data_IF_228033875050
#
_entry.id   IF_228033875050
#
_cell.length_a   1.000
_cell.length_b   1.000
_cell.length_c   1.000
_cell.angle_alpha   90.00
_cell.angle_beta   90.00
_cell.angle_gamma   90.00
#
_symmetry.space_group_name_H-M   'P 1'
#
loop_
_entity.id
_entity.type
_entity.pdbx_description
1 polymer ?
#
# COMPACT_ATOMS: atom_id res chain seq x y z
N UNK A 1 9.65 -19.68 -2.59
CA UNK A 1 10.51 -18.80 -2.64
C UNK A 1 10.20 -17.30 -3.74
N UNK A 2 9.88 -16.23 -3.22
CA UNK A 2 9.77 -15.67 -4.26
C UNK A 2 10.66 -15.55 -5.47
N UNK A 3 10.22 -15.31 -6.80
CA UNK A 3 11.12 -15.06 -7.89
C UNK A 3 11.49 -14.18 -8.01
N UNK A 4 12.50 -14.39 -8.61
CA UNK A 4 13.52 -12.72 -8.72
C UNK A 4 13.30 -12.78 -9.89
N UNK A 5 13.63 -11.74 -10.83
CA UNK A 5 13.25 -11.81 -12.44
C UNK A 5 14.61 -10.61 -12.69
N UNK A 6 14.98 -10.71 -13.48
CA UNK A 6 16.28 -9.39 -14.76
C UNK A 6 15.19 -8.48 -15.13
N UNK A 7 15.97 -7.56 -14.99
CA UNK A 7 14.80 -6.40 -16.23
C UNK A 7 16.27 -5.78 -16.97
N UNK A 8 15.50 -5.21 -18.05
CA UNK A 8 16.21 -5.40 -19.27
C UNK A 8 17.67 -4.78 -19.52
N UNK A 9 18.13 -4.16 -18.32
CA UNK A 9 19.93 -3.62 -17.86
C UNK A 9 20.23 -4.67 -17.03
N UNK A 10 19.87 -5.89 -17.19
CA UNK A 10 20.43 -7.01 -16.52
C UNK A 10 20.70 -7.09 -15.11
N UNK A 11 19.87 -6.72 -14.13
CA UNK A 11 19.89 -6.67 -12.90
C UNK A 11 18.56 -7.20 -12.42
N UNK A 12 19.06 -7.74 -11.38
CA UNK A 12 18.46 -9.04 -10.41
C UNK A 12 17.18 -7.95 -9.41
N UNK A 13 16.00 -8.16 -10.04
CA UNK A 13 14.59 -7.43 -9.18
C UNK A 13 13.81 -8.33 -8.42
N UNK A 14 13.96 -7.75 -7.19
CA UNK A 14 12.56 -8.83 -6.68
C UNK A 14 11.08 -8.29 -6.61
N UNK A 15 10.60 -8.88 -7.60
CA UNK A 15 9.03 -8.24 -7.46
C UNK A 15 8.26 -7.87 -6.22
N UNK A 16 8.63 -8.54 -5.16
CA UNK A 16 7.99 -8.48 -3.89
C UNK A 16 8.20 -7.20 -2.89
N UNK A 17 9.38 -6.66 -3.74
CA UNK A 17 9.96 -5.34 -3.71
C UNK A 17 8.92 -4.03 -3.48
N UNK A 18 7.83 -4.24 -4.82
CA UNK A 18 7.01 -3.04 -5.12
C UNK A 18 5.46 -3.69 -4.93
N UNK A 19 5.42 -5.04 -5.63
CA UNK A 19 4.49 -5.76 -5.39
C UNK A 19 3.83 -7.18 -4.44
N UNK A 20 4.03 -6.23 -3.18
CA UNK A 20 3.89 -6.99 -2.26
C UNK A 20 2.80 -8.56 -2.26
N UNK A 21 3.22 -9.30 -1.93
CA UNK A 21 2.15 -10.73 -1.86
C UNK A 21 2.46 -11.00 -0.46
N UNK A 22 0.84 -11.99 0.07
CA UNK A 22 0.67 -12.22 1.41
C UNK A 22 0.01 -13.52 1.17
N UNK A 23 0.52 -14.73 1.70
CA UNK A 23 -0.29 -15.83 1.81
C UNK A 23 -0.91 -15.87 2.85
N UNK A 24 -2.46 -15.41 2.15
CA UNK A 24 -3.13 -16.02 3.41
C UNK A 24 -4.11 -17.20 4.01
N UNK A 25 -3.31 -17.98 3.69
CA UNK A 25 -3.57 -19.28 4.16
C UNK A 25 -3.14 -19.57 5.34
N UNK A 26 -2.37 -18.79 5.83
CA UNK A 26 -1.94 -18.90 7.15
C UNK A 26 -1.93 -17.80 8.59
N UNK A 27 -3.27 -17.46 7.67
CA UNK A 27 -4.16 -16.02 8.50
C UNK A 27 -5.12 -17.05 9.17
N UNK A 28 -5.56 -16.70 10.38
CA UNK A 28 -6.43 -17.21 10.98
C UNK A 28 -7.89 -16.21 11.21
N UNK A 29 -7.74 -15.14 11.16
CA UNK A 29 -8.17 -14.36 11.68
C UNK A 29 -8.06 -13.03 11.17
N UNK A 30 -8.96 -12.15 11.15
CA UNK A 30 -9.00 -10.58 11.08
C UNK A 30 -7.88 -10.00 11.66
N UNK A 31 -8.26 -10.06 13.21
CA UNK A 31 -7.32 -9.93 14.23
C UNK A 31 -5.78 -10.36 14.45
N UNK A 32 -5.39 -11.65 13.66
CA UNK A 32 -4.58 -12.00 13.14
C UNK A 32 -4.16 -11.46 11.96
N UNK A 33 -4.46 -10.71 10.68
CA UNK A 33 -4.34 -10.19 9.53
C UNK A 33 -3.59 -8.82 10.03
N UNK A 34 -4.50 -8.05 10.97
CA UNK A 34 -4.12 -6.68 11.60
C UNK A 34 -2.54 -6.72 12.94
N UNK A 35 -2.54 -7.99 13.33
CA UNK A 35 -1.38 -8.00 13.96
C UNK A 35 -0.27 -8.40 13.20
N UNK A 36 -0.47 -8.97 11.87
CA UNK A 36 0.52 -9.32 10.84
C UNK A 36 1.00 -8.06 10.49
N UNK A 37 -0.24 -7.15 9.76
CA UNK A 37 0.30 -5.86 9.08
C UNK A 37 0.81 -4.65 9.78
N UNK A 38 0.21 -4.86 11.44
CA UNK A 38 0.58 -3.68 12.55
C UNK A 38 2.38 -4.30 12.69
N UNK A 39 2.96 -4.93 12.80
CA UNK A 39 4.09 -5.53 12.59
C UNK A 39 5.22 -5.21 11.61
N UNK A 40 4.26 -5.24 10.35
CA UNK A 40 5.43 -5.13 9.58
C UNK A 40 5.04 -3.86 8.59
N UNK A 41 4.12 -3.16 8.73
CA UNK A 41 3.29 -2.01 7.99
C UNK A 41 3.77 -0.64 8.74
N UNK A 42 2.55 -1.03 10.12
CA UNK A 42 2.23 -0.03 11.20
C UNK A 42 3.42 0.61 11.57
N UNK A 43 4.28 -0.12 12.60
CA UNK A 43 5.28 0.52 13.14
C UNK A 43 6.28 1.32 12.09
N UNK A 44 6.49 1.36 11.33
CA UNK A 44 7.44 1.87 10.14
C UNK A 44 7.12 2.91 9.48
N UNK A 45 5.43 3.04 9.38
CA UNK A 45 5.13 3.88 8.50
C UNK A 45 4.99 5.44 9.35
N UNK A 46 5.49 6.37 9.14
CA UNK A 46 5.38 7.59 9.51
C UNK A 46 3.98 8.68 9.25
N UNK A 47 2.99 9.33 10.35
CA UNK A 47 1.97 9.61 10.12
C UNK A 47 2.17 10.71 9.48
N UNK A 48 1.39 11.70 8.99
CA UNK A 48 1.26 12.87 8.04
C UNK A 48 1.73 14.13 9.76
N UNK A 49 1.50 14.16 10.78
CA UNK A 49 2.05 14.91 12.41
C UNK A 49 3.01 14.67 12.45
N UNK A 50 3.72 13.51 11.88
CA UNK A 50 5.03 12.87 12.11
C UNK A 50 6.03 13.50 11.32
N UNK A 51 6.03 12.92 10.23
CA UNK A 51 6.52 14.13 8.71
C UNK A 51 6.67 15.18 8.94
N UNK A 52 5.34 16.26 9.39
CA UNK A 52 5.57 17.47 9.87
C UNK A 52 6.70 17.95 11.16
N UNK A 53 6.68 17.10 12.29
CA UNK A 53 7.02 17.22 13.42
C UNK A 53 9.24 17.00 12.82
N UNK A 54 8.77 16.32 12.12
CA UNK A 54 10.53 15.74 11.73
C UNK A 54 11.44 16.81 10.81
N UNK A 55 10.18 17.37 10.08
CA UNK A 55 10.86 18.78 9.30
C UNK A 55 10.73 19.55 10.31
N UNK A 56 10.26 19.97 10.88
CA UNK A 56 9.73 21.00 12.26
C UNK A 56 11.32 20.73 13.19
N UNK A 57 11.88 19.53 13.66
CA UNK A 57 13.32 19.47 14.49
C UNK A 57 14.52 19.62 13.41
N UNK A 58 14.18 19.71 12.09
CA UNK A 58 14.74 19.74 11.56
C UNK A 58 16.00 18.10 11.08
N UNK A 59 14.78 17.27 11.10
CA UNK A 59 15.19 15.70 10.76
C UNK A 59 15.57 15.43 9.68
N UNK A 60 14.90 16.42 8.77
CA UNK A 60 15.46 15.81 7.38
C UNK A 60 17.00 17.00 6.61
N UNK A 61 17.86 16.23 6.10
CA UNK A 61 18.79 17.03 5.75
C UNK A 61 18.28 17.29 4.16
N UNK A 62 17.34 16.29 3.40
CA UNK A 62 17.57 16.40 2.19
C UNK A 62 16.02 16.13 1.61
N UNK A 63 15.59 16.32 0.22
CA UNK A 63 14.30 16.23 -0.08
C UNK A 63 14.37 14.20 -0.24
N UNK A 64 15.30 13.50 -0.35
CA UNK A 64 15.35 12.16 -0.41
C UNK A 64 14.22 11.77 1.18
N UNK A 65 14.72 12.11 1.85
CA UNK A 65 14.03 11.41 3.11
C UNK A 65 12.77 11.71 3.15
N UNK A 66 12.20 13.22 3.17
CA UNK A 66 10.90 13.40 3.16
C UNK A 66 10.06 12.76 2.58
N UNK A 67 10.94 12.14 0.92
CA UNK A 67 10.16 11.39 0.16
C UNK A 67 10.14 10.33 0.32
N UNK A 68 10.79 9.64 1.29
CA UNK A 68 10.96 8.50 1.41
C UNK A 68 9.83 8.06 2.75
N UNK A 69 9.42 8.98 3.45
CA UNK A 69 8.51 9.01 4.92
C UNK A 69 7.30 8.87 4.24
N UNK A 70 7.07 9.54 3.13
CA UNK A 70 5.92 9.92 2.51
C UNK A 70 5.14 8.60 1.99
N UNK A 71 6.27 7.94 1.26
CA UNK A 71 6.49 6.44 0.04
C UNK A 71 5.85 5.62 1.51
N UNK A 72 6.04 5.36 2.13
CA UNK A 72 6.35 4.71 3.42
C UNK A 72 4.81 4.87 3.95
N UNK A 73 4.46 6.26 4.19
CA UNK A 73 2.93 6.56 5.09
C UNK A 73 1.84 6.04 3.89
N UNK A 74 2.02 5.99 2.44
CA UNK A 74 0.91 5.61 0.92
C UNK A 74 0.68 4.20 1.80
N UNK A 75 2.25 3.41 1.23
CA UNK A 75 2.37 2.31 1.22
C UNK A 75 1.00 1.72 2.62
N UNK A 76 1.42 1.96 3.47
CA UNK A 76 1.24 2.16 4.99
C UNK A 76 -0.53 2.26 4.69
N UNK A 77 -1.04 3.51 4.41
CA UNK A 77 -2.58 3.82 4.29
C UNK A 77 -3.20 2.43 2.88
N UNK A 78 -2.26 2.15 1.88
CA UNK A 78 -2.80 1.45 1.13
C UNK A 78 -2.68 -0.04 1.51
N UNK A 79 -2.28 -0.56 2.26
CA UNK A 79 -1.46 -1.79 2.94
C UNK A 79 -2.61 -2.78 2.06
N UNK A 80 -4.16 -2.45 2.93
CA UNK A 80 -4.78 -3.74 2.43
C UNK A 80 -5.26 -4.14 0.75
N UNK A 81 -5.61 -2.31 0.82
CA UNK A 81 -5.37 -2.73 -0.87
C UNK A 81 -4.86 -3.27 -1.81
N UNK A 82 -3.44 -2.78 -1.51
CA UNK A 82 -2.12 -3.46 -2.26
C UNK A 82 -2.19 -5.34 -2.41
N UNK A 83 -2.61 -5.63 -1.06
CA UNK A 83 -2.22 -7.10 -0.96
C UNK A 83 -3.59 -7.87 -1.25
N UNK A 84 -4.69 -7.23 -1.23
CA UNK A 84 -6.35 -8.15 -0.57
C UNK A 84 -7.18 -7.77 -2.05
N UNK A 85 -7.20 -6.81 -2.97
CA UNK A 85 -7.99 -5.77 -3.54
C UNK A 85 -7.56 -5.42 -4.72
N UNK A 86 -8.43 -5.41 -5.56
CA UNK A 86 -8.23 -4.83 -7.33
C UNK A 86 -9.16 -3.36 -6.41
N UNK A 87 -8.97 -2.01 -6.59
CA UNK A 87 -9.75 -1.33 -7.05
C UNK A 87 -10.59 -0.93 -8.52
N UNK A 88 -11.77 -0.89 -8.45
CA UNK A 88 -11.82 -0.52 -10.05
C UNK A 88 -13.09 0.51 -9.78
N UNK A 89 -12.91 1.82 -11.01
CA UNK A 89 -13.88 2.76 -10.59
C UNK A 89 -15.17 2.59 -11.54
N UNK A 90 -16.42 2.72 -11.00
CA UNK A 90 -17.46 1.72 -11.25
C UNK A 90 -18.74 2.85 -11.47
N UNK A 91 -19.84 2.92 -12.48
CA UNK A 91 -20.72 3.86 -12.27
C UNK A 91 -21.95 3.45 -11.19
N UNK A 92 -22.39 4.04 -9.58
CA UNK A 92 -22.79 3.77 -9.28
C UNK A 92 -24.28 2.65 -9.48
N UNK A 93 -25.18 3.29 -11.05
CA UNK A 93 -25.78 2.24 -11.08
C UNK A 93 -25.07 1.12 -11.43
N UNK A 94 -24.70 1.15 -12.15
CA UNK A 94 -23.88 -0.45 -12.40
C UNK A 94 -23.34 -0.91 -11.08
N UNK A 95 -22.98 -0.45 -10.19
CA UNK A 95 -22.56 -1.65 -8.75
C UNK A 95 -23.29 -2.32 -8.47
N UNK A 96 -23.12 -3.41 -8.42
CA UNK A 96 -23.80 -4.87 -7.70
C UNK A 96 -23.94 -4.57 -6.23
N UNK A 97 -25.66 -4.35 -5.80
CA UNK A 97 -25.57 -3.79 -4.56
C UNK A 97 -26.09 -5.28 -3.17
N UNK A 98 -26.08 -6.08 -3.83
CA UNK A 98 -26.51 -7.77 -3.53
C UNK A 98 -25.43 -8.71 -3.06
N UNK A 99 -24.03 -8.18 -3.43
CA UNK A 99 -22.75 -9.32 -3.75
C UNK A 99 -22.39 -9.03 -2.17
N UNK A 100 -22.05 -9.82 -1.92
CA UNK A 100 -20.88 -10.68 -0.89
C UNK A 100 -19.53 -9.77 -0.87
N UNK A 101 -18.92 -10.22 -2.43
CA UNK A 101 -17.10 -10.64 -2.81
C UNK A 101 -17.49 -8.67 -3.62
N UNK A 102 -18.12 -7.81 -3.45
CA UNK A 102 -17.90 -5.91 -3.65
C UNK A 102 -17.60 -5.35 -2.95
N UNK A 103 -16.42 -4.85 -2.53
CA UNK A 103 -16.31 -3.95 -1.03
C UNK A 103 -16.13 -2.38 -1.76
N UNK A 104 -16.38 -1.48 -0.54
CA UNK A 104 -16.49 0.20 -0.93
C UNK A 104 -16.25 0.75 0.63
N UNK A 105 -15.18 1.31 0.64
CA UNK A 105 -14.68 2.18 2.09
C UNK A 105 -15.65 2.85 2.58
N UNK A 106 -15.73 2.65 4.07
CA UNK A 106 -16.10 3.86 4.66
C UNK A 106 -15.17 4.73 5.29
N UNK A 107 -15.27 5.94 5.20
CA UNK A 107 -14.46 6.76 5.37
C UNK A 107 -14.98 7.96 6.19
N UNK A 108 -13.69 8.16 7.24
CA UNK A 108 -13.80 9.30 7.84
C UNK A 108 -13.30 10.62 6.98
N UNK A 109 -13.98 11.86 7.13
CA UNK A 109 -13.84 12.74 6.29
C UNK A 109 -12.58 13.78 7.42
N UNK A 110 -11.33 13.94 6.71
CA UNK A 110 -9.82 14.81 7.39
C UNK A 110 -10.06 16.11 7.26
N UNK A 111 -10.77 17.10 7.73
CA UNK A 111 -11.17 18.68 7.61
C UNK A 111 -9.15 19.25 7.11
N UNK A 112 -8.29 18.58 8.04
CA UNK A 112 -7.13 19.38 8.27
C UNK A 112 -5.95 18.77 6.69
N UNK A 113 -6.57 17.66 6.07
CA UNK A 113 -5.98 17.19 4.90
C UNK A 113 -5.37 18.25 3.56
N UNK A 114 -6.26 18.98 3.26
CA UNK A 114 -5.61 20.03 2.44
C UNK A 114 -4.25 21.08 3.12
N UNK A 115 -4.41 21.68 4.70
CA UNK A 115 -3.29 22.52 5.30
C UNK A 115 -2.62 21.66 5.61
N UNK A 116 -2.55 20.46 5.66
CA UNK A 116 -1.38 19.88 6.37
C UNK A 116 -0.76 18.80 5.30
N UNK A 117 -1.17 18.05 4.13
CA UNK A 117 -0.74 17.87 2.85
C UNK A 117 0.22 18.81 2.51
N UNK A 118 -0.85 20.21 2.12
CA UNK A 118 0.29 21.53 1.75
C UNK A 118 1.92 21.73 2.22
N UNK A 119 1.34 22.19 3.95
CA UNK A 119 2.79 22.06 4.49
C UNK A 119 4.04 21.28 4.09
N UNK A 120 3.42 19.67 3.74
CA UNK A 120 4.35 18.95 3.55
C UNK A 120 4.79 19.15 2.11
N UNK A 121 4.27 19.73 1.03
CA UNK A 121 4.75 20.20 -0.16
C UNK A 121 5.96 20.98 -0.33
N UNK A 122 5.07 22.14 0.52
CA UNK A 122 6.19 23.27 0.87
C UNK A 122 7.48 22.69 1.97
N UNK A 123 7.37 22.40 2.42
CA UNK A 123 8.50 21.58 3.28
C UNK A 123 9.82 20.62 2.29
N UNK A 124 8.73 20.24 1.61
CA UNK A 124 9.76 19.24 0.60
C UNK A 124 10.59 20.46 -0.66
N UNK A 125 9.47 21.30 -0.87
CA UNK A 125 10.48 22.50 -1.70
C UNK A 125 11.62 23.06 -1.18
N UNK A 126 11.46 23.25 0.43
CA UNK A 126 12.19 23.63 1.44
C UNK A 126 13.63 23.13 1.52
N UNK A 127 13.85 21.62 1.14
CA UNK A 127 14.91 20.94 1.70
C UNK A 127 16.14 21.10 0.54
N UNK A 128 16.86 20.78 0.68
CA UNK A 128 18.14 20.72 -0.49
C UNK A 128 17.85 19.33 -0.85
N UNK A 129 18.13 19.40 -2.58
CA UNK A 129 18.70 17.85 -2.99
C UNK A 129 19.07 17.38 -3.03
N UNK A 130 19.17 15.71 -2.21
CA UNK A 130 20.70 15.04 -1.90
C UNK A 130 21.19 14.26 -3.44
N UNK A 131 20.50 14.22 -4.58
CA UNK A 131 21.00 14.11 -5.93
C UNK A 131 20.86 14.65 -6.86
N UNK A 132 20.23 14.25 -8.31
CA UNK A 132 19.87 14.77 -9.18
C UNK A 132 18.30 15.37 -8.77
N UNK A 133 18.23 16.64 -9.15
CA UNK A 133 16.58 17.67 -8.88
C UNK A 133 15.97 17.47 -9.41
N UNK A 134 16.46 16.73 -11.11
CA UNK A 134 15.13 16.49 -11.60
C UNK A 134 14.43 15.52 -11.87
N UNK A 135 15.16 14.10 -11.25
CA UNK A 135 14.72 13.09 -10.79
C UNK A 135 13.98 12.82 -9.59
N UNK A 136 13.97 13.55 -8.15
CA UNK A 136 13.12 13.70 -7.36
C UNK A 136 12.36 14.68 -7.30
N UNK A 137 12.14 15.76 -8.07
CA UNK A 137 10.86 16.01 -8.47
C UNK A 137 9.99 15.57 -9.35
N UNK A 138 10.83 14.67 -10.18
CA UNK A 138 9.77 13.79 -10.67
C UNK A 138 9.18 12.88 -10.03
N UNK A 139 9.38 12.08 -8.74
CA UNK A 139 9.74 10.77 -8.31
C UNK A 139 8.55 11.71 -6.90
N UNK A 140 8.94 12.96 -6.99
CA UNK A 140 7.94 13.44 -5.80
C UNK A 140 6.44 13.83 -6.12
N UNK A 141 6.63 14.20 -7.93
CA UNK A 141 5.16 14.88 -8.34
C UNK A 141 4.28 13.58 -8.44
N UNK A 142 5.07 12.70 -8.50
CA UNK A 142 4.14 11.31 -8.68
C UNK A 142 3.58 10.32 -7.80
N UNK A 143 4.48 10.92 -6.66
CA UNK A 143 3.98 10.50 -5.37
C UNK A 143 3.37 10.82 -4.63
N UNK A 144 3.82 12.68 -4.70
CA UNK A 144 2.62 13.79 -4.09
C UNK A 144 1.07 13.54 -4.74
N UNK A 145 1.10 13.12 -5.65
CA UNK A 145 -0.29 12.99 -6.75
C UNK A 145 -1.14 12.34 -6.12
N UNK A 146 -0.58 11.13 -5.24
CA UNK A 146 -1.47 9.85 -4.44
C UNK A 146 -1.38 10.48 -3.10
N UNK A 147 0.01 10.71 -2.60
CA UNK A 147 -0.36 11.54 -0.90
C UNK A 147 -0.95 12.73 -0.95
N UNK A 148 -1.04 13.53 -1.74
CA UNK A 148 -1.31 14.82 -1.39
C UNK A 148 -3.13 15.10 -1.78
N UNK A 149 -3.82 13.75 -2.76
CA UNK A 149 -5.24 13.31 -2.88
C UNK A 149 -6.32 13.34 -1.77
N UNK A 150 -5.60 12.54 -0.62
CA UNK A 150 -6.27 11.96 0.37
C UNK A 150 -6.87 13.26 1.21
N UNK A 151 -8.19 12.33 1.52
CA UNK A 151 -9.42 13.56 2.11
C UNK A 151 -9.80 12.78 3.70
N UNK A 152 -9.13 11.56 3.56
CA UNK A 152 -10.07 11.24 4.84
C UNK A 152 -8.78 10.77 5.66
N UNK A 153 -9.14 10.26 6.85
CA UNK A 153 -7.92 9.42 7.73
C UNK A 153 -7.86 8.34 7.50
N UNK A 154 -6.77 7.76 6.87
CA UNK A 154 -6.00 6.51 6.34
C UNK A 154 -6.16 5.14 7.94
N UNK A 155 -5.89 5.65 9.19
CA UNK A 155 -6.06 4.90 10.37
C UNK A 155 -7.14 4.41 10.52
N UNK A 156 -8.52 4.92 10.19
CA UNK A 156 -9.68 4.24 10.23
C UNK A 156 -10.57 3.40 9.25
N UNK A 157 -9.50 3.18 8.92
CA UNK A 157 -9.79 1.94 7.23
C UNK A 157 -9.80 0.51 7.95
N UNK A 158 -10.99 -0.25 8.19
CA UNK A 158 -10.73 -1.84 8.61
C UNK A 158 -10.17 -2.33 7.64
N UNK A 159 -9.71 -3.57 8.06
CA UNK A 159 -8.91 -4.22 7.50
C UNK A 159 -9.40 -5.30 5.81
N UNK A 160 -10.97 -5.68 6.85
CA UNK A 160 -12.05 -5.62 5.90
C UNK A 160 -13.02 -4.50 5.66
N UNK A 161 -12.97 -3.71 4.33
CA UNK A 161 -13.87 -2.64 4.54
C UNK A 161 -15.70 -3.33 4.19
N UNK A 162 -16.58 -2.70 4.63
CA UNK A 162 -18.07 -3.66 4.24
C UNK A 162 -18.29 -3.80 3.28
N UNK A 163 -19.14 -4.60 2.34
CA UNK A 163 -19.98 -4.63 1.33
C UNK A 163 -20.78 -3.64 1.06
N UNK A 164 -21.05 -3.48 0.19
CA UNK A 164 -21.82 -2.38 -0.83
C UNK A 164 -22.78 -2.66 0.30
N UNK A 165 -23.58 -3.62 0.52
CA UNK A 165 -24.93 -3.88 0.98
C UNK A 165 -24.83 -3.24 2.57
N UNK A 166 -23.94 -3.57 3.00
CA UNK A 166 -23.87 -3.17 4.68
C UNK A 166 -23.50 -1.35 4.64
N UNK A 167 -22.26 -0.94 3.39
CA UNK A 167 -22.47 0.66 3.46
C UNK A 167 -23.84 1.24 3.17
N UNK A 168 -24.58 0.49 1.90
CA UNK A 168 -25.79 1.46 2.22
C UNK A 168 -26.63 1.26 3.32
N UNK A 169 -26.68 0.53 3.88
CA UNK A 169 -27.85 0.19 5.45
C UNK A 169 -28.23 1.64 6.14
N UNK A 170 -26.78 1.98 5.96
CA UNK A 170 -26.46 3.38 6.89
C UNK A 170 -26.26 4.99 5.55
N UNK A 171 -27.40 5.47 5.39
CA UNK A 171 -27.16 5.98 4.25
C UNK A 171 -26.42 7.21 4.51
N UNK A 172 -25.66 7.74 6.21
CA UNK A 172 -25.23 8.57 6.90
C UNK A 172 -23.66 8.20 6.52
N UNK A 173 -23.38 6.90 5.76
CA UNK A 173 -21.85 6.68 6.33
C UNK A 173 -21.71 7.23 4.64
N UNK A 174 -20.26 7.97 4.63
CA UNK A 174 -19.18 8.60 3.86
C UNK A 174 -18.60 7.51 2.50
N UNK A 175 -18.04 8.03 1.54
CA UNK A 175 -17.62 7.28 0.50
C UNK A 175 -16.84 7.98 -0.63
N UNK A 176 -15.85 7.68 -1.38
CA UNK A 176 -15.62 8.86 -2.16
C UNK A 176 -16.27 8.14 -3.46
N UNK A 177 -16.66 9.28 -4.31
CA UNK A 177 -17.01 10.00 -5.82
C UNK A 177 -15.48 10.11 -6.42
N UNK A 178 -15.58 9.81 -7.88
CA UNK A 178 -14.83 10.48 -9.00
C UNK A 178 -15.67 11.24 -9.89
N UNK A 179 -15.49 12.62 -9.68
CA UNK A 179 -16.33 13.53 -10.46
C UNK A 179 -15.94 13.80 -11.77
N UNK A 180 -14.66 13.27 -12.52
CA UNK A 180 -15.34 12.87 -13.61
C UNK A 180 -14.07 11.66 -14.25
N UNK A 181 -14.94 10.99 -14.49
CA UNK A 181 -13.71 9.64 -14.57
C UNK A 181 -12.88 9.46 -16.20
N UNK A 182 -11.69 9.35 -16.96
CA UNK A 182 -11.27 9.31 -17.15
C UNK A 182 -10.68 7.77 -17.28
N UNK A 183 -11.57 6.74 -18.20
CA UNK A 183 -11.03 5.33 -18.51
C UNK A 183 -9.73 4.96 -19.31
N UNK A 184 -8.87 6.14 -19.73
CA UNK A 184 -7.93 5.98 -20.29
C UNK A 184 -6.61 6.76 -19.56
N UNK A 185 -7.10 7.18 -18.09
CA UNK A 185 -5.89 7.54 -17.43
C UNK A 185 -4.86 6.82 -17.16
N UNK A 186 -3.49 7.58 -17.45
CA UNK A 186 -2.34 6.76 -17.24
C UNK A 186 -2.10 5.52 -16.86
N UNK A 187 -1.45 4.83 -16.53
CA UNK A 187 -0.99 3.80 -15.78
C UNK A 187 0.41 3.18 -16.36
N UNK A 188 1.26 2.80 -15.35
CA UNK A 188 2.50 2.37 -15.94
C UNK A 188 2.38 0.29 -15.88
N UNK A 189 2.97 0.11 -16.81
CA UNK A 189 2.88 -1.54 -17.52
C UNK A 189 3.93 -2.09 -16.20
N UNK A 190 3.34 -3.26 -16.13
CA UNK A 190 4.36 -4.12 -15.08
C UNK A 190 6.01 -4.00 -15.51
N UNK A 191 6.12 -4.55 -16.89
CA UNK A 191 7.60 -4.28 -17.55
C UNK A 191 8.23 -2.67 -17.47
N UNK A 192 7.44 -1.63 -17.32
CA UNK A 192 7.56 -0.50 -17.14
C UNK A 192 8.84 -0.30 -15.85
N UNK A 193 7.55 -0.78 -14.78
CA UNK A 193 8.02 -0.83 -13.26
C UNK A 193 9.10 -1.77 -12.64
N UNK A 194 9.18 -2.83 -13.61
CA UNK A 194 10.30 -3.47 -13.25
C UNK A 194 11.92 -3.11 -13.77
N UNK A 195 11.33 -2.57 -15.26
CA UNK A 195 12.45 -2.11 -15.81
C UNK A 195 12.94 -0.44 -15.48
N UNK A 196 11.96 0.42 -15.04
CA UNK A 196 12.32 1.46 -13.93
C UNK A 196 14.02 1.55 -13.56
N UNK A 197 14.41 2.82 -14.09
CA UNK A 197 15.94 2.75 -13.48
C UNK A 197 16.43 4.55 -13.25
N UNK A 198 17.04 4.33 -12.40
CA UNK A 198 17.79 5.56 -11.70
C UNK A 198 19.22 5.58 -11.39
N UNK A 199 20.24 6.56 -11.77
CA UNK A 199 21.26 6.49 -11.60
C UNK A 199 21.66 5.94 -9.84
N UNK A 200 20.90 6.05 -9.13
CA UNK A 200 20.61 6.02 -7.47
C UNK A 200 19.62 4.50 -6.96
N UNK A 201 20.28 3.79 -6.55
CA UNK A 201 19.64 3.15 -6.02
C UNK A 201 18.51 2.98 -5.01
N UNK A 202 18.52 3.99 -4.04
CA UNK A 202 17.67 4.84 -3.17
C UNK A 202 16.44 5.23 -4.55
N UNK A 203 16.33 6.19 -5.72
CA UNK A 203 15.59 7.00 -6.48
C UNK A 203 14.94 5.65 -6.83
N UNK A 204 15.86 4.80 -7.59
CA UNK A 204 15.39 3.63 -8.35
C UNK A 204 14.07 3.11 -7.70
N UNK A 205 14.17 2.43 -6.43
CA UNK A 205 13.67 2.23 -5.07
C UNK A 205 11.89 3.31 -4.93
N UNK A 206 12.16 4.24 -4.43
CA UNK A 206 11.43 5.23 -4.52
C UNK A 206 10.51 5.62 -6.14
N UNK A 207 11.38 5.52 -6.87
CA UNK A 207 10.84 5.64 -8.22
C UNK A 207 9.38 4.25 -8.53
N UNK A 208 10.20 3.51 -8.32
CA UNK A 208 9.30 2.18 -8.53
C UNK A 208 8.14 2.28 -7.78
N UNK A 209 8.16 2.53 -6.51
CA UNK A 209 7.42 2.78 -5.08
C UNK A 209 5.94 3.62 -6.05
N UNK A 210 6.31 4.88 -6.40
CA UNK A 210 5.64 5.69 -6.76
C UNK A 210 5.03 5.28 -8.03
N UNK A 211 5.42 4.16 -9.06
CA UNK A 211 4.58 3.96 -9.85
C UNK A 211 3.76 2.80 -9.77
N UNK A 212 3.68 1.85 -8.56
CA UNK A 212 3.48 0.95 -8.03
C UNK A 212 2.14 2.01 -7.46
N UNK A 213 2.19 2.92 -6.32
CA UNK A 213 1.29 3.99 -5.77
C UNK A 213 0.30 4.28 -6.73
N UNK A 214 0.70 4.89 -7.75
CA UNK A 214 0.32 5.45 -8.97
C UNK A 214 -0.80 4.91 -9.36
N UNK A 215 -0.72 3.54 -9.86
CA UNK A 215 -1.60 2.83 -10.33
C UNK A 215 -2.56 2.06 -9.31
N UNK A 216 -2.59 2.50 -7.98
CA UNK A 216 -3.41 2.06 -7.07
C UNK A 216 -4.95 3.61 -7.44
N UNK A 217 -4.32 4.47 -7.81
CA UNK A 217 -5.04 5.03 -7.74
C UNK A 217 -5.48 5.70 -9.27
N UNK A 218 -5.53 4.97 -10.44
CA UNK A 218 -5.74 5.42 -11.86
C UNK A 218 -6.96 5.99 -12.01
N UNK A 219 -6.86 7.49 -11.35
CA UNK A 219 -8.01 8.52 -11.93
C UNK A 219 -7.08 9.88 -11.39
N UNK A 220 -7.43 11.07 -11.89
CA UNK A 220 -6.91 12.21 -11.11
C UNK A 220 -6.78 12.48 -9.98
N UNK A 221 -6.63 12.84 -8.58
CA UNK A 221 -6.85 13.23 -7.24
C UNK A 221 -7.49 14.52 -7.23
N UNK A 222 -7.40 15.20 -7.89
CA UNK A 222 -8.27 16.53 -7.29
C UNK A 222 -9.79 16.89 -8.37
N UNK A 223 -10.14 14.86 -8.59
CA UNK A 223 -11.28 14.97 -9.52
C UNK A 223 -11.80 13.99 -7.82
N UNK A 224 -11.09 13.83 -6.92
CA UNK A 224 -11.64 12.59 -5.81
C UNK A 224 -12.95 13.57 -4.96
N UNK A 225 -13.72 13.22 -4.32
CA UNK A 225 -14.69 14.10 -3.38
C UNK A 225 -15.04 12.87 -2.38
N UNK A 226 -15.24 13.43 -1.09
CA UNK A 226 -15.81 12.58 -0.07
C UNK A 226 -17.21 12.58 -0.03
N UNK A 227 -17.99 11.91 -0.22
CA UNK A 227 -19.82 11.86 -0.75
C UNK A 227 -20.61 10.96 0.59
N UNK A 228 -21.63 11.75 1.13
CA UNK A 228 -22.63 10.60 1.73
C UNK A 228 -23.35 9.58 0.70
N UNK A 229 -23.61 8.48 0.84
CA UNK A 229 -23.56 7.12 -0.17
C UNK A 229 -25.35 7.77 -0.09
N UNK A 230 -25.99 8.29 0.47
CA UNK A 230 -27.45 8.85 0.38
C UNK A 230 -27.63 9.83 -0.71
N UNK A 231 -26.49 10.29 -1.26
CA UNK A 231 -26.19 11.49 -2.09
C UNK A 231 -25.70 11.00 -3.34
N UNK A 232 -25.18 9.66 -3.29
CA UNK A 232 -25.11 9.04 -5.20
C UNK A 232 -25.61 9.45 -5.62
N UNK A 233 -25.66 9.93 -7.29
CA UNK A 233 -26.30 9.58 -8.22
C UNK A 233 -26.12 7.94 -8.86
N UNK A 234 -27.17 7.50 -9.96
CA UNK A 234 -26.68 6.74 -10.30
C UNK A 234 -25.66 6.75 -11.57
N UNK A 235 -25.18 7.86 -12.05
CA UNK A 235 -24.13 8.39 -13.10
C UNK A 235 -23.08 8.56 -12.31
N UNK A 236 -23.05 8.77 -11.08
CA UNK A 236 -21.30 8.67 -10.27
C UNK A 236 -20.58 7.96 -10.23
N UNK A 237 -19.01 8.17 -10.01
CA UNK A 237 -18.39 6.74 -10.40
C UNK A 237 -17.94 6.90 -8.79
N UNK A 238 -17.65 5.76 -8.93
CA UNK A 238 -17.22 5.38 -7.04
C UNK A 238 -15.96 4.05 -7.42
N UNK A 239 -15.36 4.00 -5.96
CA UNK A 239 -13.89 3.39 -6.19
C UNK A 239 -14.65 1.64 -5.32
N UNK A 240 -15.07 1.08 -6.01
CA UNK A 240 -15.22 -0.53 -5.36
C UNK A 240 -13.98 -1.38 -5.41
N UNK A 241 -14.06 -2.10 -4.25
CA UNK A 241 -12.97 -3.01 -4.64
C UNK A 241 -13.15 -4.68 -4.23
N UNK A 242 -12.24 -4.94 -5.64
CA UNK A 242 -12.79 -6.67 -5.49
C UNK A 242 -11.79 -7.17 -4.91
N UNK A 243 -12.03 -8.58 -4.27
CA UNK A 243 -10.83 -9.38 -3.80
C UNK A 243 -9.86 -9.89 -4.99
N UNK A 244 -8.44 -9.76 -5.00
CA UNK A 244 -7.84 -10.09 -6.02
C UNK A 244 -7.90 -11.47 -6.38
N UNK A 245 -8.37 -11.94 -5.74
CA UNK A 245 -8.41 -13.79 -5.75
C UNK A 245 -9.38 -14.17 -4.93
N UNK A 246 -9.53 -15.75 -5.14
CA UNK A 246 -10.44 -16.60 -4.90
C UNK A 246 -10.06 -16.77 -3.51
N UNK A 247 -8.48 -16.71 -2.79
CA UNK A 247 -7.92 -16.64 -1.77
C UNK A 247 -8.48 -16.01 -0.52
N UNK A 248 -8.14 -14.72 -1.37
CA UNK A 248 -8.57 -13.20 -0.35
C UNK A 248 -9.87 -13.45 0.03
N UNK A 249 -11.00 -13.71 -1.05
CA UNK A 249 -12.33 -13.59 -0.50
C UNK A 249 -12.73 -14.73 0.58
N UNK A 250 -12.28 -16.30 0.12
CA UNK A 250 -11.92 -17.21 0.92
C UNK A 250 -11.65 -17.18 2.38
N UNK A 251 -10.58 -16.16 2.60
CA UNK A 251 -10.38 -15.41 3.62
C UNK A 251 -10.70 -14.88 4.28
N UNK A 252 -11.68 -13.99 3.63
CA UNK A 252 -12.81 -12.16 4.43
C UNK A 252 -14.02 -13.43 4.73
N UNK A 253 -14.43 -14.38 3.85
CA UNK A 253 -15.89 -15.05 4.76
C UNK A 253 -15.36 -15.57 5.67
N UNK A 254 -14.23 -16.39 5.45
CA UNK A 254 -13.94 -16.99 6.95
C UNK A 254 -13.93 -16.23 7.77
N UNK A 255 -12.99 -15.07 7.88
CA UNK A 255 -12.75 -14.40 9.17
C UNK A 255 -13.59 -13.24 9.13
N UNK A 256 -15.10 -13.27 8.96
CA UNK A 256 -16.03 -12.43 8.73
C UNK A 256 -17.47 -13.46 9.61
N UNK A 257 -17.33 -14.53 9.09
CA UNK A 257 -17.98 -15.40 9.58
C UNK A 257 -17.91 -15.77 11.21
N UNK A 258 -17.03 -15.45 11.68
CA UNK A 258 -16.35 -16.45 12.80
C UNK A 258 -15.88 -17.92 12.81
N UNK A 259 -15.67 -18.35 12.04
CA UNK A 259 -15.40 -19.16 11.67
C UNK A 259 -13.61 -19.69 11.56
N UNK A 260 -12.95 -19.80 12.64
CA UNK A 260 -11.58 -20.10 12.90
C UNK A 260 -11.52 -21.66 12.34
N UNK A 261 -10.42 -21.36 11.21
CA UNK A 261 -9.95 -23.07 10.78
C UNK A 261 -8.96 -23.05 11.81
N UNK A 262 -9.96 -24.79 12.17
CA UNK A 262 -8.99 -25.47 13.51
C UNK A 262 -7.75 -25.99 12.98
N UNK A 263 -6.45 -24.94 13.39
CA UNK A 263 -5.02 -24.71 12.94
C UNK A 263 -4.69 -26.02 12.88
N UNK A 264 -4.21 -26.82 11.71
CA UNK A 264 -3.85 -28.19 11.59
C UNK A 264 -2.51 -28.54 11.96
N UNK A 265 -2.45 -28.92 13.60
CA UNK A 265 -1.73 -29.19 14.13
C UNK A 265 -0.54 -29.91 13.23
N UNK A 266 0.16 -28.57 13.50
CA UNK A 266 1.72 -29.04 12.63
C UNK A 266 2.03 -30.05 14.25
N UNK A 267 2.68 -31.32 14.32
CA UNK A 267 3.37 -31.69 15.69
C UNK A 267 4.94 -30.87 15.77
N UNK A 268 4.45 -30.00 16.73
CA UNK A 268 5.62 -29.27 17.16
C UNK A 268 6.54 -30.16 17.70
N UNK A 269 7.71 -30.80 16.68
CA UNK A 269 8.82 -31.33 16.95
C UNK A 269 9.46 -30.86 18.33
N UNK A 270 9.35 -31.35 19.48
CA UNK A 270 10.20 -31.16 20.60
C UNK A 270 11.69 -31.07 20.30
N UNK A 271 11.81 -29.68 20.47
CA UNK A 271 13.64 -29.54 19.95
C UNK A 271 14.41 -30.38 20.48
N UNK A 272 15.12 -30.93 19.88
CA UNK A 272 15.95 -32.13 20.17
C UNK A 272 17.16 -31.48 19.96
N UNK A 273 18.16 -31.17 21.34
CA UNK A 273 19.46 -30.48 21.08
C UNK A 273 20.50 -31.97 20.10
N UNK A 274 21.32 -31.46 18.80
CA UNK A 274 21.73 -32.29 18.26
C UNK A 274 22.59 -33.36 19.11
N UNK A 275 22.76 -34.10 18.51
CA UNK A 275 23.76 -35.35 19.28
C UNK A 275 24.86 -35.16 19.45
N UNK A 276 25.43 -34.38 18.38
CA UNK A 276 26.67 -34.14 18.61
C UNK A 276 26.94 -32.24 18.32
N UNK A 277 27.62 -31.67 19.46
CA UNK A 277 27.68 -30.31 18.85
C UNK A 277 28.29 -29.96 17.45
N UNK A 278 26.88 -29.14 16.67
CA UNK A 278 27.51 -28.46 15.12
C UNK A 278 29.18 -28.24 15.17
N UNK A 279 30.06 -28.19 13.98
CA UNK A 279 31.65 -28.00 14.36
C UNK A 279 31.24 -26.43 13.59
N UNK A 280 32.61 -25.86 14.06
CA UNK A 280 32.68 -24.36 13.96
C UNK A 280 32.96 -24.51 12.81
N UNK A 281 32.14 -23.56 11.87
CA UNK A 281 32.69 -23.18 10.34
C UNK A 281 33.28 -21.90 10.14
N UNK A 282 34.76 -22.26 9.80
CA UNK A 282 35.01 -21.13 9.38
C UNK A 282 34.90 -20.53 7.62
N UNK A 283 34.22 -19.68 8.38
CA UNK A 283 33.86 -18.76 6.77
C UNK A 283 34.75 -18.23 5.81
N UNK A 284 35.87 -17.77 6.46
CA UNK A 284 37.17 -17.02 5.51
C UNK A 284 38.03 -18.48 5.04
N UNK A 285 37.64 -19.49 5.53
CA UNK A 285 38.95 -20.99 4.77
C UNK A 285 37.66 -21.75 3.98
N UNK A 286 36.13 -21.91 4.66
CA UNK A 286 35.89 -22.58 3.84
C UNK A 286 34.81 -22.26 3.03
N UNK A 287 34.52 -21.17 2.38
CA UNK A 287 33.89 -20.94 1.43
C UNK A 287 34.71 -19.70 0.37
N UNK A 288 34.87 -20.40 -0.75
CA UNK A 288 35.23 -19.49 -2.11
C UNK A 288 34.55 -18.06 -2.14
N UNK A 289 33.56 -17.94 -1.85
CA UNK A 289 32.81 -16.58 -2.36
C UNK A 289 32.75 -16.15 -0.72
N UNK A 290 33.17 -15.20 -0.48
CA UNK A 290 32.81 -14.25 0.91
C UNK A 290 32.00 -12.73 0.22
N UNK A 291 30.90 -12.24 1.06
CA UNK A 291 30.14 -11.55 0.96
C UNK A 291 31.09 -9.85 1.14
N UNK A 292 31.44 -9.05 0.19
CA UNK A 292 31.42 -7.55 0.79
C UNK A 292 30.90 -7.02 2.11
N UNK A 293 31.33 -6.92 3.24
CA UNK A 293 31.36 -6.31 4.31
C UNK A 293 31.92 -5.33 4.04
#
# INVERSE_FOLDING_TARGET
>A
MQPFELNRHGRIVFPSNFIPELDFSTLSSVDHLDAVIRRDFDTKAPTVSEILSRHELGKYGSKFEIMRDMALNVFWADRFTLMMFERRVTRWGDVPRNRDDVYMPRLTPWPEAEERLGAVEQAYRGLPRAWDSAAEDRIFDRLFAVFGSRRHFAGDLPSVKPTVTQLISDPENITLRVRHYDPNHPVFGYDEILDCHEDVAELEALSRWSMVLHNQQPWEGSELELVRVADLKDDDYVVVSHPRNREVQRFINRAMSGKTRKATSYTRHEPVAPSAPYPAVDVRSEFAIAPRI
#
